data_IF_229854782490
#
_entry.id   IF_229854782490
#
_cell.length_a   1.000
_cell.length_b   1.000
_cell.length_c   1.000
_cell.angle_alpha   90.00
_cell.angle_beta   90.00
_cell.angle_gamma   90.00
#
_symmetry.space_group_name_H-M   'P 1'
#
loop_
_entity.id
_entity.type
_entity.pdbx_description
1 polymer ?
#
# COMPACT_ATOMS: atom_id res chain seq x y z
N UNK A 1 77.46 -47.80 14.34
CA UNK A 1 76.67 -46.93 15.17
C UNK A 1 75.60 -46.09 14.36
N UNK A 2 74.33 -46.63 14.27
CA UNK A 2 73.43 -45.85 14.70
C UNK A 2 72.86 -44.21 13.77
N UNK A 3 71.64 -44.28 13.24
CA UNK A 3 70.80 -44.70 13.60
C UNK A 3 69.60 -44.09 13.06
N UNK A 4 68.40 -44.76 12.33
CA UNK A 4 66.61 -44.78 12.24
C UNK A 4 66.48 -43.52 10.84
N UNK A 5 65.65 -44.30 10.29
CA UNK A 5 64.01 -44.89 9.78
C UNK A 5 63.53 -43.27 9.81
N UNK A 6 62.42 -42.90 8.86
CA UNK A 6 61.82 -42.13 8.77
C UNK A 6 60.07 -43.41 7.78
N UNK A 7 59.42 -43.97 8.55
CA UNK A 7 58.28 -44.27 7.72
C UNK A 7 57.35 -43.37 7.66
N UNK A 8 56.50 -43.07 6.43
CA UNK A 8 54.91 -43.41 6.61
C UNK A 8 54.24 -42.85 7.03
N UNK A 9 53.25 -41.92 6.28
CA UNK A 9 52.10 -41.75 6.63
C UNK A 9 51.42 -40.77 7.75
N UNK A 10 50.19 -39.48 7.27
CA UNK A 10 49.03 -39.79 7.59
C UNK A 10 48.51 -38.46 6.72
N UNK A 11 47.81 -38.61 5.78
CA UNK A 11 46.13 -38.83 5.44
C UNK A 11 45.53 -38.20 6.00
N UNK A 12 44.71 -36.77 5.77
CA UNK A 12 44.04 -35.84 5.76
C UNK A 12 42.59 -36.21 4.41
N UNK A 13 41.74 -36.79 5.04
CA UNK A 13 40.66 -37.45 4.10
C UNK A 13 39.70 -36.33 3.15
N UNK A 14 40.29 -36.87 1.91
CA UNK A 14 39.68 -35.39 0.87
C UNK A 14 38.06 -35.92 1.57
N UNK A 15 37.28 -34.77 1.76
CA UNK A 15 35.67 -35.40 2.00
C UNK A 15 35.09 -34.95 0.51
N UNK A 16 35.25 -36.18 -0.80
CA UNK A 16 34.84 -35.91 -1.77
C UNK A 16 33.21 -35.53 -2.19
N UNK A 17 33.30 -34.18 -2.05
CA UNK A 17 32.38 -33.48 -2.48
C UNK A 17 30.69 -33.79 -3.38
N UNK A 18 32.21 -34.11 -4.50
CA UNK A 18 30.98 -34.59 -5.78
C UNK A 18 30.09 -35.99 -5.90
N UNK A 19 30.33 -36.65 -4.63
CA UNK A 19 30.04 -38.34 -3.98
C UNK A 19 28.94 -38.03 -3.38
N UNK A 20 28.94 -36.79 -2.16
CA UNK A 20 27.36 -36.20 -1.57
C UNK A 20 26.61 -35.68 -2.56
N UNK A 21 26.77 -35.29 -3.37
CA UNK A 21 25.89 -34.20 -4.14
C UNK A 21 24.83 -35.40 -4.76
N UNK A 22 25.66 -36.43 -5.67
CA UNK A 22 25.01 -37.12 -6.55
C UNK A 22 23.89 -38.14 -5.07
N UNK A 23 24.30 -38.76 -4.40
CA UNK A 23 23.92 -39.54 -3.02
C UNK A 23 22.16 -38.88 -2.77
N UNK A 24 22.48 -37.27 -2.53
CA UNK A 24 21.47 -36.55 -2.11
C UNK A 24 20.21 -36.32 -3.36
N UNK A 25 20.55 -36.91 -4.00
CA UNK A 25 19.81 -35.87 -5.34
C UNK A 25 18.84 -37.33 -5.90
N UNK A 26 19.48 -38.57 -5.87
CA UNK A 26 19.09 -39.75 -5.42
C UNK A 26 18.02 -40.30 -4.46
N UNK A 27 18.14 -39.76 -2.95
CA UNK A 27 16.84 -39.16 -2.40
C UNK A 27 16.22 -38.64 -2.32
N UNK A 28 16.40 -37.49 -3.35
CA UNK A 28 15.53 -36.14 -3.44
C UNK A 28 14.42 -37.18 -4.28
N UNK A 29 14.93 -37.62 -5.62
CA UNK A 29 13.78 -38.24 -6.74
C UNK A 29 13.51 -39.14 -6.35
N UNK A 30 13.78 -40.05 -5.16
CA UNK A 30 12.88 -41.20 -4.61
C UNK A 30 11.92 -40.80 -3.48
N UNK A 31 11.98 -39.64 -3.12
CA UNK A 31 11.17 -39.55 -1.70
C UNK A 31 9.80 -38.27 -1.87
N UNK A 32 10.30 -37.22 -3.49
CA UNK A 32 9.52 -36.19 -4.03
C UNK A 32 8.46 -36.88 -5.32
N UNK A 33 9.28 -37.75 -5.91
CA UNK A 33 9.10 -38.25 -7.26
C UNK A 33 8.05 -37.18 -8.22
N UNK A 34 9.30 -35.88 -8.49
CA UNK A 34 8.86 -34.80 -9.51
C UNK A 34 8.43 -35.19 -10.93
N UNK A 35 7.72 -34.75 -11.50
CA UNK A 35 7.09 -35.30 -12.12
C UNK A 35 7.65 -34.64 -14.17
N UNK A 36 8.27 -33.09 -13.67
CA UNK A 36 8.92 -32.45 -14.48
C UNK A 36 10.27 -32.59 -14.24
N UNK A 37 11.62 -32.32 -14.81
CA UNK A 37 12.61 -31.68 -14.78
C UNK A 37 12.80 -30.41 -13.91
N UNK A 38 12.03 -29.26 -14.13
CA UNK A 38 11.70 -28.13 -13.22
C UNK A 38 11.28 -28.53 -12.01
N UNK A 39 10.45 -28.83 -11.91
CA UNK A 39 9.86 -29.61 -10.29
C UNK A 39 11.25 -30.03 -9.96
N UNK A 40 12.13 -30.67 -9.93
CA UNK A 40 12.91 -31.91 -9.35
C UNK A 40 14.26 -30.50 -9.18
N UNK A 41 14.30 -29.79 -9.67
CA UNK A 41 15.30 -28.58 -9.97
C UNK A 41 14.50 -27.73 -8.79
N UNK A 42 13.37 -27.48 -8.40
CA UNK A 42 12.85 -26.56 -7.63
C UNK A 42 13.10 -27.39 -6.21
N UNK A 43 12.81 -28.21 -6.08
CA UNK A 43 12.66 -29.19 -4.85
C UNK A 43 14.43 -28.92 -4.20
N UNK A 44 15.43 -28.88 -5.50
CA UNK A 44 16.58 -29.24 -5.18
C UNK A 44 17.10 -27.72 -4.55
N UNK A 45 16.64 -26.70 -4.94
CA UNK A 45 16.87 -25.30 -4.59
C UNK A 45 16.16 -25.07 -3.18
N UNK A 46 15.03 -25.50 -2.75
CA UNK A 46 14.45 -25.44 -1.53
C UNK A 46 15.10 -25.61 -0.57
N UNK A 47 15.98 -27.41 -1.00
CA UNK A 47 16.41 -27.81 0.12
C UNK A 47 17.63 -27.30 0.45
N UNK A 48 18.54 -27.14 -0.49
CA UNK A 48 19.39 -25.97 -0.56
C UNK A 48 19.51 -24.89 0.66
N UNK A 49 18.37 -23.93 0.10
CA UNK A 49 18.10 -23.41 1.02
C UNK A 49 17.83 -23.57 2.44
N UNK A 50 17.09 -24.45 2.55
CA UNK A 50 17.59 -25.03 3.91
C UNK A 50 18.02 -25.70 4.83
N UNK A 51 19.16 -25.93 3.94
CA UNK A 51 20.57 -26.26 4.30
C UNK A 51 21.39 -25.49 4.87
N UNK A 52 21.58 -24.40 4.10
CA UNK A 52 22.23 -23.12 3.91
C UNK A 52 21.46 -22.36 4.98
N UNK A 53 20.28 -22.33 5.19
CA UNK A 53 19.55 -21.63 6.52
C UNK A 53 20.15 -22.80 7.85
N UNK A 54 20.04 -23.76 7.68
CA UNK A 54 20.22 -24.46 9.54
C UNK A 54 21.28 -24.08 9.56
N UNK A 55 22.62 -24.25 8.73
CA UNK A 55 24.38 -24.52 8.86
C UNK A 55 24.88 -22.76 9.46
N UNK A 56 23.43 -21.80 9.48
CA UNK A 56 23.88 -20.68 10.01
C UNK A 56 23.96 -21.19 11.29
N UNK A 57 23.50 -21.75 11.96
CA UNK A 57 23.41 -21.83 13.78
C UNK A 57 22.12 -21.59 14.16
N UNK A 58 21.46 -21.16 13.79
CA UNK A 58 20.06 -19.79 14.39
C UNK A 58 18.61 -21.39 13.79
N UNK A 59 18.97 -22.55 13.85
CA UNK A 59 17.34 -23.10 13.98
C UNK A 59 17.83 -24.28 15.10
N UNK A 60 17.07 -24.49 16.24
CA UNK A 60 17.12 -24.97 17.13
C UNK A 60 16.31 -26.93 16.59
N UNK A 61 17.26 -27.66 16.06
CA UNK A 61 16.31 -28.19 15.25
C UNK A 61 15.61 -29.77 16.65
N UNK A 62 14.57 -29.57 16.21
CA UNK A 62 13.96 -30.56 17.58
C UNK A 62 13.87 -31.57 16.56
N UNK A 63 13.30 -33.08 17.40
CA UNK A 63 13.68 -34.50 16.96
C UNK A 63 12.52 -34.52 16.63
N UNK A 64 11.70 -33.63 16.34
CA UNK A 64 10.32 -33.37 15.45
C UNK A 64 10.59 -32.24 14.03
N UNK A 65 11.05 -32.86 13.09
CA UNK A 65 11.40 -32.48 11.71
C UNK A 65 10.55 -30.94 11.46
N UNK A 66 9.22 -31.75 11.59
CA UNK A 66 7.55 -31.12 10.85
C UNK A 66 7.78 -29.95 11.83
N UNK A 67 7.71 -29.94 13.18
CA UNK A 67 7.44 -29.14 14.00
C UNK A 67 8.86 -28.02 13.72
N UNK A 68 9.81 -28.26 13.82
CA UNK A 68 11.15 -27.43 13.03
C UNK A 68 10.51 -26.42 12.05
N UNK A 69 10.04 -26.98 11.13
CA UNK A 69 9.87 -26.35 9.64
C UNK A 69 8.72 -25.41 9.90
N UNK A 70 7.30 -26.05 10.42
CA UNK A 70 6.34 -25.27 10.86
C UNK A 70 6.87 -23.83 11.78
N UNK A 71 7.91 -24.10 12.35
CA UNK A 71 8.31 -22.93 13.50
C UNK A 71 8.67 -21.81 11.85
N UNK A 72 9.57 -22.40 11.31
CA UNK A 72 10.64 -21.73 10.43
C UNK A 72 9.85 -20.80 9.56
N UNK A 73 8.40 -21.76 9.08
CA UNK A 73 7.91 -20.76 8.11
C UNK A 73 7.26 -19.59 8.80
N UNK A 74 6.52 -19.88 10.38
CA UNK A 74 6.29 -18.64 11.33
C UNK A 74 7.37 -17.77 11.61
N UNK A 75 7.82 -17.93 11.66
CA UNK A 75 8.95 -16.81 11.30
C UNK A 75 9.48 -16.36 10.36
N UNK A 76 9.14 -17.15 9.33
CA UNK A 76 9.28 -15.76 8.00
C UNK A 76 7.75 -15.12 7.86
N UNK A 77 6.85 -15.78 8.36
CA UNK A 77 5.58 -15.69 8.15
C UNK A 77 5.66 -13.92 9.26
N UNK A 78 5.98 -13.70 10.19
CA UNK A 78 6.06 -12.90 10.69
C UNK A 78 7.48 -11.58 10.05
N UNK A 79 8.03 -11.94 10.00
CA UNK A 79 8.87 -11.24 8.88
C UNK A 79 8.46 -10.63 7.91
N UNK A 80 7.96 -11.44 7.07
CA UNK A 80 6.74 -10.69 5.91
C UNK A 80 5.68 -10.09 6.69
N UNK A 81 5.11 -10.39 7.88
CA UNK A 81 3.92 -9.37 8.16
C UNK A 81 4.56 -8.19 8.61
N UNK A 82 5.40 -8.08 9.50
CA UNK A 82 6.13 -6.98 9.83
C UNK A 82 6.49 -5.79 8.93
N UNK A 83 7.00 -6.46 7.68
CA UNK A 83 7.53 -5.65 6.50
C UNK A 83 6.64 -4.81 5.92
N UNK A 84 5.66 -5.84 5.50
CA UNK A 84 4.16 -5.62 4.73
C UNK A 84 3.57 -4.45 5.69
N UNK A 85 3.35 -4.79 6.77
CA UNK A 85 2.54 -3.82 7.91
C UNK A 85 3.54 -2.16 7.80
N UNK A 86 4.91 -2.55 7.72
CA UNK A 86 5.56 -0.62 7.57
C UNK A 86 5.33 -0.25 5.80
N UNK A 87 5.36 -1.04 4.96
CA UNK A 87 4.23 -0.67 3.52
C UNK A 87 3.26 -0.41 3.92
N UNK A 88 2.75 -1.23 4.32
CA UNK A 88 0.96 -0.73 4.08
C UNK A 88 0.22 0.27 5.03
N UNK A 89 0.78 0.47 6.40
CA UNK A 89 0.42 1.60 7.17
C UNK A 89 1.80 3.33 6.74
N UNK A 90 2.55 3.06 5.51
CA UNK A 90 3.09 4.34 5.58
C UNK A 90 2.14 4.99 4.95
N UNK A 91 2.23 6.61 5.71
CA UNK A 91 1.10 7.35 5.56
C UNK A 91 0.84 7.98 3.74
N UNK A 92 1.88 7.74 3.13
CA UNK A 92 1.71 8.42 1.52
C UNK A 92 1.01 7.16 0.93
N UNK A 93 1.18 6.10 1.37
CA UNK A 93 0.14 4.49 0.64
C UNK A 93 -1.03 4.92 1.03
N UNK A 94 -1.40 5.04 2.58
CA UNK A 94 -2.76 4.71 2.94
C UNK A 94 -3.54 6.12 2.60
N UNK A 95 -2.98 7.44 2.37
CA UNK A 95 -3.39 8.12 1.64
C UNK A 95 -4.23 7.67 0.32
N UNK A 96 -2.88 7.26 -0.28
CA UNK A 96 -3.50 7.07 -1.91
C UNK A 96 -4.60 6.09 -2.14
N UNK A 97 -3.93 4.86 -1.11
CA UNK A 97 -5.20 3.59 -0.86
C UNK A 97 -6.59 4.30 -0.87
N UNK A 98 -6.68 4.93 0.07
CA UNK A 98 -7.95 5.71 0.59
C UNK A 98 -9.01 6.10 -0.03
N UNK A 99 -7.92 7.51 -0.58
CA UNK A 99 -8.95 7.82 -1.87
C UNK A 99 -8.87 6.90 -2.99
N UNK A 100 -8.63 5.71 -3.54
CA UNK A 100 -8.82 4.78 -4.80
C UNK A 100 -10.15 3.91 -3.93
N UNK A 101 -9.48 3.36 -2.50
CA UNK A 101 -10.89 2.63 -2.20
C UNK A 101 -11.93 3.38 -1.91
N UNK A 102 -12.03 4.64 -1.62
CA UNK A 102 -13.14 5.26 -1.44
C UNK A 102 -13.90 5.54 -2.95
N UNK A 103 -13.02 6.09 -3.87
CA UNK A 103 -13.38 5.93 -5.37
C UNK A 103 -14.31 4.23 -5.83
N UNK A 104 -13.58 3.39 -5.56
CA UNK A 104 -14.21 1.70 -5.41
C UNK A 104 -15.54 1.83 -4.98
N UNK A 105 -15.34 2.35 -3.74
CA UNK A 105 -16.57 1.96 -2.77
C UNK A 105 -18.02 3.24 -3.97
N UNK A 106 -17.72 3.78 -4.39
CA UNK A 106 -18.50 4.68 -5.00
C UNK A 106 -18.89 4.37 -6.32
N UNK A 107 -18.40 3.61 -6.87
CA UNK A 107 -18.50 3.63 -8.05
C UNK A 107 -19.21 2.07 -7.74
N UNK A 108 -18.48 1.02 -7.07
CA UNK A 108 -19.09 -0.44 -6.45
C UNK A 108 -20.93 -0.67 -6.31
N UNK A 109 -21.12 0.65 -5.43
CA UNK A 109 -22.58 1.14 -4.99
C UNK A 109 -23.26 1.71 -5.71
N UNK A 110 -22.96 2.25 -6.82
CA UNK A 110 -23.34 2.83 -7.49
C UNK A 110 -24.08 2.06 -8.89
N UNK A 111 -25.28 2.15 -8.95
CA UNK A 111 -25.58 1.55 -10.04
C UNK A 111 -25.91 2.54 -11.62
N UNK A 112 -24.36 2.71 -11.93
CA UNK A 112 -24.04 3.40 -13.62
C UNK A 112 -24.90 2.92 -14.51
N UNK A 113 -25.72 4.18 -15.22
CA UNK A 113 -26.93 3.63 -16.15
C UNK A 113 -26.94 4.67 -16.84
N UNK A 114 -27.60 4.72 -18.18
CA UNK A 114 -27.26 6.22 -19.43
C UNK A 114 -27.99 7.36 -18.47
N UNK A 115 -27.83 7.49 -17.48
CA UNK A 115 -28.41 8.44 -16.71
C UNK A 115 -27.78 8.99 -15.34
N UNK A 116 -27.10 7.84 -14.91
CA UNK A 116 -25.33 8.37 -14.01
C UNK A 116 -24.34 8.12 -14.74
N UNK A 117 -23.53 9.00 -14.92
CA UNK A 117 -22.22 9.17 -14.79
C UNK A 117 -21.56 9.82 -13.75
N UNK A 118 -20.36 8.60 -13.84
CA UNK A 118 -19.34 9.42 -12.57
C UNK A 118 -18.25 9.63 -13.16
N UNK A 119 -17.61 11.01 -13.47
CA UNK A 119 -16.19 11.74 -13.67
C UNK A 119 -15.54 11.96 -13.23
N UNK A 120 -14.63 11.81 -13.21
CA UNK A 120 -13.24 12.08 -12.38
C UNK A 120 -11.95 12.85 -12.62
N UNK A 121 -11.75 14.21 -11.65
CA UNK A 121 -10.29 14.57 -11.65
C UNK A 121 -9.65 14.62 -10.86
N UNK A 122 -8.16 14.13 -11.35
CA UNK A 122 -7.12 14.09 -10.37
C UNK A 122 -6.48 15.61 -9.94
N UNK A 123 -7.06 15.79 -8.94
CA UNK A 123 -5.82 17.24 -8.67
C UNK A 123 -5.96 17.18 -7.21
N UNK A 124 -4.60 17.44 -6.68
CA UNK A 124 -4.25 17.92 -5.11
C UNK A 124 -5.30 19.20 -4.44
N UNK A 125 -5.27 18.93 -3.21
CA UNK A 125 -6.00 20.11 -2.46
C UNK A 125 -4.77 21.18 -2.72
N UNK A 126 -3.58 20.96 -2.82
CA UNK A 126 -2.85 22.49 -3.21
C UNK A 126 -2.74 22.76 -4.06
N UNK A 127 -2.74 21.87 -5.62
CA UNK A 127 -2.53 22.36 -6.65
C UNK A 127 -4.56 22.99 -7.18
N UNK A 128 -5.16 22.50 -6.21
CA UNK A 128 -6.53 22.81 -6.87
C UNK A 128 -6.54 24.53 -5.97
N UNK A 129 -6.26 24.56 -4.60
CA UNK A 129 -5.56 25.68 -4.23
C UNK A 129 -4.78 27.11 -4.82
N UNK A 130 -3.34 26.34 -5.44
CA UNK A 130 -2.73 27.49 -5.89
C UNK A 130 -3.50 27.55 -7.54
N UNK A 131 -4.26 26.91 -7.97
CA UNK A 131 -5.11 26.84 -9.68
C UNK A 131 -6.23 28.12 -9.52
N UNK A 132 -6.99 27.96 -8.18
CA UNK A 132 -8.30 28.89 -7.68
C UNK A 132 -7.07 30.37 -7.15
N UNK A 133 -6.45 30.21 -6.50
CA UNK A 133 -5.91 31.60 -6.01
C UNK A 133 -5.23 32.14 -7.00
N UNK A 134 -4.94 32.13 -8.17
CA UNK A 134 -4.08 32.96 -9.61
C UNK A 134 -5.37 33.31 -10.01
N UNK A 135 -6.37 33.21 -9.99
CA UNK A 135 -7.73 33.52 -10.56
C UNK A 135 -8.59 34.27 -9.35
N UNK A 136 -8.45 34.74 -8.45
CA UNK A 136 -9.18 34.88 -7.37
C UNK A 136 -9.55 36.77 -7.61
N UNK A 137 -10.97 37.42 -7.41
CA UNK A 137 -11.43 38.97 -7.83
C UNK A 137 -12.32 38.27 -8.98
N UNK A 138 -11.93 39.22 -9.77
CA UNK A 138 -12.93 39.40 -11.24
C UNK A 138 -12.53 38.72 -12.03
N UNK A 139 -11.35 37.30 -11.66
CA UNK A 139 -11.34 36.64 -12.82
C UNK A 139 -11.58 34.93 -12.57
N UNK A 140 -12.69 34.67 -11.57
CA UNK A 140 -12.56 33.81 -10.63
C UNK A 140 -13.46 32.81 -11.76
N UNK A 141 -14.39 33.24 -12.70
CA UNK A 141 -15.00 32.28 -14.12
C UNK A 141 -14.11 32.44 -15.12
N UNK A 142 -12.90 32.98 -15.01
CA UNK A 142 -11.85 32.50 -15.60
C UNK A 142 -10.83 31.02 -15.43
N UNK A 143 -11.13 30.91 -14.33
CA UNK A 143 -10.25 29.63 -13.68
C UNK A 143 -10.03 28.10 -14.40
N UNK A 144 -9.31 27.72 -14.64
CA UNK A 144 -9.76 26.51 -15.42
C UNK A 144 -10.76 25.26 -14.63
N UNK A 145 -10.60 25.55 -13.14
CA UNK A 145 -12.28 24.80 -12.56
C UNK A 145 -13.45 25.41 -12.95
N UNK A 146 -13.62 26.14 -13.33
CA UNK A 146 -14.88 27.25 -13.30
C UNK A 146 -15.35 27.04 -15.33
N UNK A 147 -13.96 26.77 -15.71
CA UNK A 147 -14.64 26.47 -16.94
C UNK A 147 -14.82 24.88 -17.30
N UNK A 148 -14.19 23.96 -16.46
CA UNK A 148 -14.53 22.38 -16.72
C UNK A 148 -15.99 21.77 -15.99
N UNK A 149 -16.16 22.51 -14.82
CA UNK A 149 -17.60 22.59 -14.51
C UNK A 149 -18.83 23.35 -15.02
N UNK A 150 -18.29 24.47 -14.97
CA UNK A 150 -19.60 25.26 -15.82
C UNK A 150 -19.79 26.04 -17.43
N UNK A 151 -18.31 26.08 -17.93
CA UNK A 151 -18.67 26.39 -19.34
C UNK A 151 -18.74 25.27 -20.27
N UNK A 152 -17.91 24.20 -19.89
CA UNK A 152 -17.88 22.97 -20.48
C UNK A 152 -18.99 21.87 -20.61
N UNK A 153 -20.16 22.06 -19.24
CA UNK A 153 -21.16 21.38 -19.15
C UNK A 153 -22.37 22.22 -19.04
N UNK A 154 -22.57 22.87 -18.57
CA UNK A 154 -23.70 23.90 -17.95
C UNK A 154 -23.83 24.99 -19.17
N UNK A 155 -22.52 25.61 -19.07
CA UNK A 155 -22.67 26.51 -20.23
C UNK A 155 -22.99 25.99 -21.44
N UNK A 156 -22.55 25.07 -21.88
CA UNK A 156 -22.58 23.83 -23.27
C UNK A 156 -23.82 24.05 -24.20
N UNK A 157 -24.32 24.05 -24.80
CA UNK A 157 -25.63 23.37 -25.55
C UNK A 157 -25.26 22.40 -25.71
N UNK A 158 -26.57 21.50 -25.29
CA UNK A 158 -26.47 19.78 -25.48
C UNK A 158 -25.26 19.20 -24.16
N UNK A 159 -24.69 19.89 -23.55
CA UNK A 159 -23.57 19.70 -22.14
C UNK A 159 -24.56 18.63 -21.35
N UNK A 160 -23.73 18.17 -20.39
CA UNK A 160 -24.30 17.46 -19.30
C UNK A 160 -24.38 17.99 -18.02
N UNK A 161 -24.59 18.67 -17.38
CA UNK A 161 -24.71 19.43 -16.24
C UNK A 161 -24.13 18.80 -15.22
N UNK A 162 -22.79 18.59 -14.07
CA UNK A 162 -23.07 18.22 -12.64
C UNK A 162 -24.05 18.22 -12.04
N UNK A 163 -25.13 16.66 -11.42
CA UNK A 163 -26.06 17.26 -9.77
C UNK A 163 -24.96 17.40 -8.73
N UNK A 164 -23.74 17.21 -8.55
CA UNK A 164 -22.97 17.41 -7.20
C UNK A 164 -21.51 17.21 -7.86
N UNK A 165 -21.01 17.49 -6.84
CA UNK A 165 -19.10 17.57 -6.76
C UNK A 165 -18.69 17.17 -5.29
N UNK A 166 -17.93 16.10 -5.48
CA UNK A 166 -17.31 15.53 -4.31
C UNK A 166 -15.99 15.74 -4.43
N UNK A 167 -15.45 16.93 -3.34
CA UNK A 167 -13.62 16.67 -3.28
C UNK A 167 -13.41 15.62 -1.97
N UNK A 168 -12.67 14.64 -2.27
CA UNK A 168 -11.97 13.54 -1.36
C UNK A 168 -10.35 14.80 -0.72
N UNK A 169 -11.16 15.21 -0.09
CA UNK A 169 -10.30 16.35 0.66
C UNK A 169 -11.11 16.25 1.89
N UNK A 170 -9.94 17.26 3.14
CA UNK A 170 -10.13 17.47 4.85
C UNK A 170 -9.76 18.85 4.61
N UNK A 171 -10.91 19.49 5.24
CA UNK A 171 -11.10 21.22 5.66
C UNK A 171 -10.97 21.45 6.84
N UNK A 172 -9.50 22.37 7.29
CA UNK A 172 -9.73 22.44 8.38
C UNK A 172 -10.41 24.48 8.34
N UNK A 173 -9.83 24.81 9.85
CA UNK A 173 -10.54 26.07 9.87
C UNK A 173 -9.12 27.08 9.71
N UNK A 174 -8.44 26.71 9.23
CA UNK A 174 -7.47 27.26 8.60
C UNK A 174 -8.12 28.39 7.63
N UNK A 175 -7.00 29.49 7.16
CA UNK A 175 -7.24 31.11 6.13
C UNK A 175 -7.46 30.51 4.80
N UNK A 176 -6.17 29.17 5.11
CA UNK A 176 -5.82 28.74 3.07
C UNK A 176 -7.02 27.15 3.02
N UNK A 177 -7.78 27.04 3.53
CA UNK A 177 -8.57 26.04 3.52
C UNK A 177 -10.37 27.11 3.48
N UNK A 178 -10.38 27.60 4.61
CA UNK A 178 -11.68 28.77 4.29
C UNK A 178 -11.82 29.77 3.04
N UNK A 179 -10.74 29.86 2.21
CA UNK A 179 -10.35 30.57 1.55
C UNK A 179 -10.39 29.94 0.08
N UNK A 180 -10.37 28.55 0.03
CA UNK A 180 -9.98 27.60 -0.76
C UNK A 180 -11.88 27.16 -1.32
N UNK A 181 -12.50 27.10 0.01
CA UNK A 181 -13.99 26.51 -0.05
C UNK A 181 -14.92 27.77 -0.39
N UNK A 182 -14.15 28.84 0.19
CA UNK A 182 -15.10 30.15 -0.66
C UNK A 182 -14.72 30.56 -2.06
N UNK A 183 -14.24 30.19 -2.85
CA UNK A 183 -13.95 29.86 -4.23
C UNK A 183 -14.44 28.83 -4.86
N UNK A 184 -14.31 27.53 -4.20
CA UNK A 184 -15.64 26.43 -4.55
C UNK A 184 -16.80 26.69 -4.43
N UNK A 185 -17.34 27.29 -3.60
CA UNK A 185 -18.44 28.02 -2.93
C UNK A 185 -19.28 28.85 -4.40
N UNK A 186 -18.10 29.89 -4.68
CA UNK A 186 -18.78 30.81 -6.11
C UNK A 186 -18.58 29.45 -7.26
N UNK A 187 -18.06 28.99 -7.57
CA UNK A 187 -17.92 27.86 -8.44
C UNK A 187 -19.12 27.06 -8.39
N UNK A 188 -19.44 26.36 -7.45
CA UNK A 188 -20.66 25.66 -7.10
C UNK A 188 -21.92 25.84 -7.40
N UNK A 189 -21.98 27.40 -6.79
CA UNK A 189 -23.12 27.94 -6.30
C UNK A 189 -23.78 28.95 -8.12
N UNK A 190 -22.48 29.07 -9.19
CA UNK A 190 -22.76 29.25 -10.46
C UNK A 190 -22.79 28.28 -11.14
N UNK A 191 -22.50 26.90 -11.47
CA UNK A 191 -22.83 26.26 -11.87
C UNK A 191 -24.32 25.21 -11.02
N UNK A 192 -24.62 25.74 -9.70
CA UNK A 192 -26.35 25.12 -9.67
C UNK A 192 -25.45 23.28 -8.88
N UNK A 193 -24.30 23.35 -8.78
CA UNK A 193 -23.58 21.98 -8.20
C UNK A 193 -22.97 21.92 -6.65
N UNK A 194 -23.67 21.34 -5.75
CA UNK A 194 -23.62 21.20 -4.83
C UNK A 194 -21.97 20.85 -4.50
N UNK A 195 -21.16 21.29 -3.48
CA UNK A 195 -19.92 20.25 -3.13
C UNK A 195 -19.85 20.09 -2.04
N UNK A 196 -19.40 19.07 -1.90
CA UNK A 196 -19.23 17.91 -1.03
C UNK A 196 -18.30 17.28 -0.30
N UNK A 197 -17.40 17.69 0.62
CA UNK A 197 -16.15 17.04 1.09
C UNK A 197 -16.67 16.71 2.68
N UNK A 198 -15.00 16.54 3.36
CA UNK A 198 -14.62 15.83 4.31
C UNK A 198 -14.60 17.32 5.47
N UNK A 199 -14.71 17.39 6.49
CA UNK A 199 -14.13 18.20 7.93
C UNK A 199 -12.77 17.72 8.78
N UNK A 200 -11.64 18.32 8.55
CA UNK A 200 -10.86 17.92 10.10
C UNK A 200 -11.47 18.13 11.24
N UNK A 201 -10.84 17.18 11.83
CA UNK A 201 -11.18 16.97 13.29
C UNK A 201 -10.78 18.32 14.07
N UNK A 202 -9.59 19.24 13.06
CA UNK A 202 -9.10 20.19 13.89
C UNK A 202 -9.96 21.68 13.86
N UNK A 203 -11.27 21.55 13.12
CA UNK A 203 -12.60 22.09 13.30
C UNK A 203 -12.85 22.18 14.62
N UNK A 204 -13.29 21.03 15.26
CA UNK A 204 -13.31 20.54 16.74
C UNK A 204 -12.66 20.92 17.50
N UNK A 205 -11.56 21.63 17.30
CA UNK A 205 -10.46 21.55 18.06
C UNK A 205 -9.56 20.12 18.67
N UNK A 206 -9.68 19.53 17.78
CA UNK A 206 -9.67 17.93 18.11
C UNK A 206 -8.55 17.54 17.38
N UNK A 207 -7.54 16.63 18.02
CA UNK A 207 -6.50 15.84 16.93
C UNK A 207 -7.09 14.69 16.49
N UNK A 208 -8.30 13.70 16.95
CA UNK A 208 -8.76 13.19 16.08
C UNK A 208 -10.39 13.13 16.28
N UNK A 209 -10.73 11.97 15.42
CA UNK A 209 -12.37 11.95 15.36
C UNK A 209 -12.95 10.87 16.38
N UNK A 210 -11.58 9.80 17.20
CA UNK A 210 -12.08 9.69 18.60
C UNK A 210 -12.40 10.32 19.61
N UNK A 211 -11.93 11.55 20.08
CA UNK A 211 -12.37 12.24 21.26
C UNK A 211 -13.86 12.86 20.60
N UNK A 212 -14.44 12.76 20.10
CA UNK A 212 -15.85 13.67 20.10
C UNK A 212 -16.93 12.92 20.61
N UNK A 213 -16.68 11.37 20.80
CA UNK A 213 -17.50 11.06 22.12
C UNK A 213 -16.93 11.22 23.54
N UNK A 214 -16.04 12.16 23.43
CA UNK A 214 -15.57 12.77 25.16
C UNK A 214 -15.88 14.14 25.44
N UNK A 215 -16.89 14.55 24.31
CA UNK A 215 -16.96 16.22 24.17
C UNK A 215 -17.83 16.33 25.37
N UNK A 216 -17.93 15.98 26.82
CA UNK A 216 -18.19 17.03 27.93
C UNK A 216 -18.58 18.41 27.54
N UNK A 217 -19.85 18.68 27.66
CA UNK A 217 -20.42 20.34 27.19
C UNK A 217 -19.39 20.69 28.31
N UNK A 218 -18.54 21.02 28.61
CA UNK A 218 -18.44 22.47 29.66
C UNK A 218 -17.17 23.01 29.56
N UNK A 219 -16.91 24.13 28.94
CA UNK A 219 -16.21 25.27 29.08
C UNK A 219 -17.15 26.45 28.57
N UNK A 220 -18.02 27.23 29.52
CA UNK A 220 -18.75 28.70 29.43
C UNK A 220 -17.47 28.71 30.12
N UNK A 221 -16.71 30.23 29.31
CA UNK A 221 -15.71 31.08 29.49
C UNK A 221 -16.15 32.44 28.68
#
# INVERSE_FOLDING_TARGET
>A
MENMQKAQLNDTPDINVDLAENELDDILKRSFRPRTDEASATVRRAIGTLAAYANKGQVKVNRDVVLTIESLVAEIDEKLSDQMNLILHHKEFQKLESAWRGLSYLVDNTDANETLKIRVLNISQDELGKTLRRYRGSAWDQSPIFKQVYEHEYGQFGGEPFGCMIGDYEFDHSPQSVALLTELAKVAAAAHCPFITSSSPSIMQMNNWRELGNLSTTDEK
#
